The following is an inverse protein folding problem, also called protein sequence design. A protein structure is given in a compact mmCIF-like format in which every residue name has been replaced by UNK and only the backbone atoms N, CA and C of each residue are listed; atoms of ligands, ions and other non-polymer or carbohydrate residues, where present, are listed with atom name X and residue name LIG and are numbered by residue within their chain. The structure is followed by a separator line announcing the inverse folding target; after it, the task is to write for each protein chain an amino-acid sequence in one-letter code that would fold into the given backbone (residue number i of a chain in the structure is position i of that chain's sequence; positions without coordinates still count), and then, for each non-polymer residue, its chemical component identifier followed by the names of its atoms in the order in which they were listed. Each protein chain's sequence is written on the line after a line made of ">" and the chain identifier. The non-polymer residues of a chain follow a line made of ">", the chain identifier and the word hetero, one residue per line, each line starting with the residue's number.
data_IF_065286839920
#
_entry.id   IF_065286839920
#
_cell.length_a   1.000
_cell.length_b   1.000
_cell.length_c   1.000
_cell.angle_alpha   90.00
_cell.angle_beta   90.00
_cell.angle_gamma   90.00
#
_symmetry.space_group_name_H-M   'P 1'
#
loop_
_entity.id
_entity.type
_entity.pdbx_description
1 polymer ?
#
# COMPACT_ATOMS: atom_id res chain seq x y z
N UNK A 1 13.17 2.74 12.47
CA UNK A 1 12.57 3.27 13.27
C UNK A 1 13.06 3.60 14.58
N UNK A 2 12.83 4.74 15.31
CA UNK A 2 13.46 4.79 16.54
C UNK A 2 12.50 4.71 17.19
N UNK A 3 10.80 4.91 17.15
CA UNK A 3 9.99 5.40 17.91
C UNK A 3 8.78 4.26 16.65
N UNK A 4 8.58 3.32 16.56
CA UNK A 4 7.33 2.51 16.04
C UNK A 4 5.97 3.39 16.05
N UNK A 5 5.48 3.27 16.85
CA UNK A 5 4.17 3.96 17.80
C UNK A 5 3.78 5.56 17.05
N UNK A 6 5.07 6.21 16.80
CA UNK A 6 4.96 7.36 15.77
C UNK A 6 5.16 7.67 14.55
N UNK A 7 6.16 6.80 14.17
CA UNK A 7 6.66 6.47 12.82
C UNK A 7 6.00 5.97 11.65
N UNK A 8 5.67 4.88 12.28
CA UNK A 8 4.69 3.52 11.95
C UNK A 8 3.47 4.09 11.06
N UNK A 9 2.32 4.84 11.45
CA UNK A 9 1.24 5.39 10.94
C UNK A 9 1.52 6.69 10.10
N UNK A 10 2.62 7.40 10.29
CA UNK A 10 2.97 8.30 9.03
C UNK A 10 4.01 7.36 8.10
N UNK A 11 4.54 6.38 8.39
CA UNK A 11 4.96 6.18 7.06
C UNK A 11 3.80 5.59 6.56
N UNK A 12 2.68 4.42 7.06
CA UNK A 12 1.63 4.37 6.26
C UNK A 12 0.92 5.42 5.39
N UNK A 13 0.80 6.33 5.92
CA UNK A 13 0.05 7.44 5.86
C UNK A 13 0.82 8.11 4.30
N UNK A 14 2.20 8.17 4.14
CA UNK A 14 2.91 8.58 3.17
C UNK A 14 3.22 7.19 2.30
N UNK A 15 2.42 6.18 2.15
CA UNK A 15 2.93 5.32 1.52
C UNK A 15 1.29 4.94 0.62
N UNK A 16 0.63 5.98 1.10
CA UNK A 16 -0.90 5.62 0.61
C UNK A 16 -1.49 6.73 0.46
N UNK A 17 -0.98 7.62 0.96
CA UNK A 17 -1.21 8.98 0.27
C UNK A 17 -0.69 9.93 -0.92
N UNK A 18 -0.52 9.57 -1.81
CA UNK A 18 -0.27 10.06 -2.97
C UNK A 18 1.17 10.35 -3.27
N UNK A 19 2.31 9.49 -2.91
CA UNK A 19 3.30 9.26 -3.07
C UNK A 19 3.83 9.28 -4.91
N UNK A 20 5.34 9.47 -4.85
CA UNK A 20 5.60 9.34 -6.60
C UNK A 20 5.92 7.65 -6.19
N UNK A 21 6.34 6.87 -6.92
CA UNK A 21 6.83 5.39 -7.30
C UNK A 21 8.30 5.54 -6.26
N UNK A 22 9.34 6.79 -6.42
CA UNK A 22 9.77 6.75 -5.97
C UNK A 22 9.97 7.31 -4.46
N UNK A 23 9.33 8.27 -3.80
CA UNK A 23 9.13 8.43 -2.46
C UNK A 23 8.51 6.84 -1.91
N UNK A 24 7.65 6.19 -2.44
CA UNK A 24 7.22 5.16 -2.04
C UNK A 24 7.96 3.64 -2.24
N UNK A 25 9.30 4.14 -2.62
CA UNK A 25 10.37 2.74 -3.20
C UNK A 25 11.13 3.33 -1.95
N UNK A 26 11.43 4.28 -1.74
CA UNK A 26 12.79 5.08 -0.61
C UNK A 26 12.05 4.88 0.44
N UNK A 27 10.56 4.96 0.89
CA UNK A 27 10.07 4.90 1.90
C UNK A 27 9.67 3.53 2.40
N UNK A 28 9.71 2.52 1.49
CA UNK A 28 9.97 0.76 1.65
C UNK A 28 11.43 0.84 2.18
N UNK A 29 12.25 0.58 1.10
CA UNK A 29 13.63 0.42 1.60
C UNK A 29 13.81 1.19 2.91
N UNK A 30 13.71 2.55 3.15
CA UNK A 30 13.83 2.93 5.07
C UNK A 30 13.75 1.96 5.60
N UNK A 31 12.15 1.44 5.76
CA UNK A 31 11.44 0.96 7.26
C UNK A 31 11.32 -0.33 6.87
N UNK A 32 11.60 -1.03 5.90
CA UNK A 32 11.04 -2.72 5.84
C UNK A 32 12.87 -3.17 5.69
N UNK A 33 12.69 -4.75 5.93
CA UNK A 33 13.95 -5.76 5.97
C UNK A 33 14.05 -5.79 4.24
N UNK A 34 15.03 -6.31 3.86
CA UNK A 34 15.09 -6.74 2.42
C UNK A 34 14.28 -8.25 2.38
N UNK A 35 14.34 -8.81 3.16
CA UNK A 35 13.28 -10.00 3.40
C UNK A 35 12.28 -9.98 4.02
N UNK A 36 11.33 -8.59 4.00
CA UNK A 36 9.79 -8.23 4.29
C UNK A 36 8.81 -9.74 3.73
N UNK A 37 8.00 -10.10 4.77
CA UNK A 37 6.85 -10.49 4.66
C UNK A 37 5.73 -9.95 4.20
N UNK A 38 4.94 -10.33 3.71
CA UNK A 38 3.45 -9.83 3.36
C UNK A 38 2.25 -10.37 3.50
N UNK A 39 1.52 -10.13 3.89
CA UNK A 39 0.18 -11.07 4.02
C UNK A 39 -0.85 -10.24 3.77
N UNK A 40 -1.75 -10.41 2.63
CA UNK A 40 -2.71 -9.83 2.27
C UNK A 40 -3.47 -10.40 1.46
N UNK A 41 -5.46 -10.26 1.97
CA UNK A 41 -6.39 -11.55 1.20
C UNK A 41 -6.25 -11.31 -0.25
N UNK A 42 -5.74 -10.90 -0.61
CA UNK A 42 -5.75 -10.87 -2.07
C UNK A 42 -4.05 -11.74 -2.73
N UNK A 43 -3.23 -10.99 -2.12
CA UNK A 43 -1.78 -11.30 -2.51
C UNK A 43 -0.61 -11.76 -1.25
N UNK A 44 -0.11 -12.43 -1.65
CA UNK A 44 1.52 -12.69 -0.43
C UNK A 44 2.62 -12.70 -0.58
N UNK A 45 3.26 -12.28 -0.31
CA UNK A 45 4.92 -12.15 -0.38
C UNK A 45 5.63 -13.03 0.53
N UNK A 46 6.50 -13.93 0.00
CA UNK A 46 7.21 -14.54 0.87
C UNK A 46 8.81 -13.87 1.21
N UNK A 47 9.35 -14.40 2.01
CA UNK A 47 10.45 -13.90 2.50
C UNK A 47 11.77 -13.86 1.63
N UNK A 48 11.77 -14.92 1.24
CA UNK A 48 12.73 -14.89 -0.41
C UNK A 48 12.40 -14.05 -1.99
N UNK A 49 11.44 -13.38 -1.58
CA UNK A 49 10.35 -12.53 -2.77
C UNK A 49 10.71 -11.16 -2.29
N UNK A 50 10.90 -10.79 -0.75
CA UNK A 50 10.70 -9.88 -0.24
C UNK A 50 10.61 -8.04 -0.52
N UNK A 51 11.55 -7.31 -0.41
CA UNK A 51 11.56 -6.18 -0.44
C UNK A 51 10.94 -5.54 -1.93
N UNK A 52 11.42 -6.13 -2.96
CA UNK A 52 11.55 -5.62 -4.96
C UNK A 52 9.45 -6.39 -4.70
N UNK A 53 9.21 -7.42 -4.60
CA UNK A 53 8.09 -7.67 -4.81
C UNK A 53 7.01 -6.99 -4.04
N UNK A 54 7.19 -6.97 -3.01
CA UNK A 54 6.71 -5.77 -1.70
C UNK A 54 6.33 -4.44 -2.49
N UNK A 55 6.97 -4.15 -2.99
CA UNK A 55 7.56 -2.55 -3.38
C UNK A 55 6.63 -2.39 -4.70
N UNK A 56 6.81 -3.63 -5.44
CA UNK A 56 5.98 -3.43 -6.70
C UNK A 56 4.51 -3.61 -6.56
N UNK A 57 4.29 -4.50 -5.20
CA UNK A 57 3.08 -4.76 -5.34
C UNK A 57 2.01 -3.27 -4.54
N UNK A 58 2.85 -2.18 -4.14
CA UNK A 58 2.33 -0.97 -3.65
C UNK A 58 2.59 -0.17 -4.85
N UNK A 59 2.61 0.06 -5.61
CA UNK A 59 3.00 0.61 -6.59
C UNK A 59 2.24 0.28 -7.64
N UNK A 60 1.28 -0.74 -7.93
CA UNK A 60 0.78 -1.37 -8.15
C UNK A 60 -0.82 -1.11 -7.69
N UNK A 61 -1.12 -1.41 -6.35
CA UNK A 61 -2.21 -0.53 -5.65
C UNK A 61 -2.28 0.69 -6.35
N UNK A 62 -1.23 1.41 -6.35
CA UNK A 62 -1.85 2.85 -6.35
C UNK A 62 -2.22 3.19 -8.02
N UNK A 63 -1.99 2.12 -9.42
CA UNK A 63 -2.66 2.41 -10.52
C UNK A 63 -3.79 2.20 -10.46
N UNK A 64 -4.44 1.10 -9.84
CA UNK A 64 -5.78 0.26 -9.31
C UNK A 64 -6.89 1.00 -8.77
N UNK A 65 -6.06 1.56 -7.64
CA UNK A 65 -6.79 2.05 -6.26
C UNK A 65 -6.16 3.66 -5.76
N UNK A 66 -7.15 4.33 -6.43
CA UNK A 66 -7.07 5.83 -5.83
C UNK A 66 -7.24 5.77 -4.82
N UNK A 67 -6.45 6.36 -3.89
CA UNK A 67 -6.30 6.04 -2.21
C UNK A 67 -6.74 7.92 -2.16
N UNK A 68 -8.16 7.52 -1.57
CA UNK A 68 -8.39 8.90 -1.19
C UNK A 68 -8.54 10.09 -0.09
N UNK A 69 -8.56 9.41 0.89
CA UNK A 69 -7.73 9.46 2.68
C UNK A 69 -7.62 8.19 3.43
N UNK A 70 -6.53 8.07 4.38
CA UNK A 70 -6.66 7.59 5.08
C UNK A 70 -6.42 8.13 7.03
N UNK A 71 -7.53 7.62 7.45
CA UNK A 71 -7.76 8.13 8.66
C UNK A 71 -7.23 7.01 9.83
N UNK A 72 -6.15 7.47 10.25
CA UNK A 72 -5.81 6.58 11.64
C UNK A 72 -6.48 6.53 12.48
N UNK A 73 -7.08 5.75 13.26
CA UNK A 73 -7.74 5.50 14.62
C UNK A 73 -7.06 5.41 15.98
N UNK A 74 -6.41 4.09 15.69
CA UNK A 74 -5.83 3.76 16.97
C UNK A 74 -4.89 2.91 16.61
N UNK A 75 -3.83 2.94 17.43
CA UNK A 75 -2.25 2.61 17.51
C UNK A 75 -2.13 1.86 19.19
N UNK A 76 -1.58 0.41 18.66
CA UNK A 76 -1.26 -0.36 19.76
C UNK A 76 0.37 -1.07 19.54
N UNK A 77 1.43 -0.34 20.33
CA UNK A 77 2.47 -1.30 20.50
C UNK A 77 2.57 -1.93 21.27
N UNK A 78 3.31 -3.34 21.13
CA UNK A 78 3.89 -4.37 22.26
C UNK A 78 4.77 -4.28 22.11
N UNK A 79 6.05 -4.01 22.87
CA UNK A 79 7.36 -4.05 22.97
C UNK A 79 7.68 -5.14 22.92
N UNK A 80 7.17 -6.26 23.71
CA UNK A 80 7.70 -7.73 24.27
C UNK A 80 7.46 -8.47 23.22
N UNK A 81 6.50 -8.35 22.06
CA UNK A 81 6.47 -8.74 21.10
C UNK A 81 7.27 -7.91 19.87
N UNK A 82 7.67 -7.05 20.28
CA UNK A 82 8.23 -5.92 19.16
C UNK A 82 7.22 -6.27 18.00
N UNK A 83 5.93 -5.56 18.01
CA UNK A 83 4.71 -5.44 17.05
C UNK A 83 3.94 -4.76 17.52
N UNK A 84 3.58 -3.87 15.97
CA UNK A 84 2.13 -2.85 16.35
C UNK A 84 1.21 -3.28 15.35
N UNK A 85 0.02 -2.71 15.80
CA UNK A 85 -0.87 -3.08 15.22
C UNK A 85 -1.88 -1.72 15.20
N UNK A 86 -2.23 -1.36 13.99
CA UNK A 86 -2.88 -0.13 13.51
C UNK A 86 -4.28 -0.27 12.95
N UNK A 87 -5.04 0.23 13.58
CA UNK A 87 -6.29 0.71 13.25
C UNK A 87 -6.81 1.68 12.09
N UNK A 88 -6.75 1.62 11.11
CA UNK A 88 -7.18 2.64 9.74
C UNK A 88 -8.44 2.53 9.19
N UNK A 89 -9.15 3.58 8.37
CA UNK A 89 -9.97 3.43 7.43
C UNK A 89 -9.32 4.35 6.28
N UNK A 90 -9.67 3.30 5.34
CA UNK A 90 -8.96 3.77 3.97
C UNK A 90 -10.46 4.14 2.96
N UNK A 91 -10.17 5.41 2.52
CA UNK A 91 -11.41 5.44 1.83
C UNK A 91 -10.96 5.72 -0.09
N UNK A 92 -11.36 4.94 -0.54
CA UNK A 92 -10.51 4.32 -1.84
C UNK A 92 -11.61 4.12 -3.63
N UNK A 93 -11.02 4.65 -4.34
CA UNK A 93 -11.99 4.67 -5.44
C UNK A 93 -11.19 3.86 -6.68
N UNK A 94 -11.47 2.42 -6.58
CA UNK A 94 -10.94 1.60 -7.69
C UNK A 94 -11.75 2.05 -8.79
N UNK A 95 -10.42 1.89 -10.19
CA UNK A 95 -10.25 2.52 -11.35
C UNK A 95 -11.49 1.62 -11.81
N UNK A 96 -11.46 0.60 -12.16
CA UNK A 96 -12.78 -0.14 -12.49
C UNK A 96 -13.61 0.29 -11.90
N UNK A 97 -13.97 1.22 -11.05
CA UNK A 97 -15.73 1.27 -10.15
C UNK A 97 -15.50 3.08 -9.66
N UNK A 98 -14.87 3.40 -10.66
CA UNK A 98 -15.06 4.90 -10.26
C UNK A 98 -16.40 5.70 -10.15
N UNK A 99 -17.09 5.39 -9.97
CA UNK A 99 -18.93 5.40 -9.69
C UNK A 99 -18.80 5.74 -8.47
N UNK A 100 -17.84 4.56 -7.43
CA UNK A 100 -18.13 4.09 -6.28
C UNK A 100 -16.78 4.14 -5.33
N UNK A 101 -17.41 5.23 -4.24
CA UNK A 101 -15.88 5.14 -3.44
C UNK A 101 -16.16 3.87 -2.31
N UNK A 102 -15.35 3.29 -2.14
CA UNK A 102 -14.89 1.87 -1.18
C UNK A 102 -14.47 2.29 0.32
N UNK A 103 -15.25 2.52 1.26
CA UNK A 103 -14.90 2.25 2.81
C UNK A 103 -14.16 1.26 3.22
N UNK A 104 -12.82 1.32 3.34
CA UNK A 104 -11.96 0.00 3.73
C UNK A 104 -11.67 0.05 5.31
N UNK A 105 -11.71 -1.03 6.28
CA UNK A 105 -11.36 -0.49 7.31
C UNK A 105 -10.75 -2.03 7.88
N UNK A 106 -9.52 -1.14 8.02
CA UNK A 106 -8.16 -2.03 7.58
C UNK A 106 -7.69 -2.06 9.46
N UNK A 107 -7.18 -3.31 9.93
CA UNK A 107 -6.33 -3.69 11.01
C UNK A 107 -4.91 -4.03 10.64
N UNK A 108 -4.08 -3.46 10.64
CA UNK A 108 -2.53 -3.64 10.03
C UNK A 108 -1.88 -4.41 11.08
N UNK A 109 -1.19 -4.96 11.04
CA UNK A 109 -0.46 -5.90 12.13
C UNK A 109 1.02 -5.49 11.58
N UNK A 110 2.18 -5.18 11.76
CA UNK A 110 3.33 -5.48 12.33
C UNK A 110 4.21 -6.08 12.89
N UNK A 111 5.09 -7.06 12.75
CA UNK A 111 6.47 -6.93 13.10
C UNK A 111 7.74 -6.84 13.07
N UNK A 112 8.53 -6.24 14.28
CA UNK A 112 9.50 -5.88 13.78
C UNK A 112 10.87 -6.29 14.05
N UNK A 113 12.00 -6.38 13.31
CA UNK A 113 13.36 -7.04 13.07
C UNK A 113 14.24 -5.55 13.75
N UNK A 114 15.04 -5.83 14.68
CA UNK A 114 16.27 -4.76 15.37
C UNK A 114 17.27 -5.05 14.25
N UNK A 115 17.59 -3.71 13.57
CA UNK A 115 18.62 -3.46 12.69
C UNK A 115 19.84 -2.63 13.24
N UNK A 116 20.62 -2.98 12.96
CA UNK A 116 21.86 -2.07 13.70
C UNK A 116 22.51 -1.27 12.27
N UNK A 117 22.51 0.18 12.45
CA UNK A 117 22.66 1.18 11.52
C UNK A 117 24.10 1.11 11.63
N UNK A 118 24.99 1.32 10.14
CA UNK A 118 26.87 0.72 9.87
C UNK A 118 27.04 1.76 10.09
N UNK A 119 26.35 3.29 10.01
CA UNK A 119 26.97 4.39 9.71
C UNK A 119 26.84 5.16 11.42
N UNK A 120 26.08 4.79 11.93
CA UNK A 120 25.50 5.86 13.33
C UNK A 120 25.44 4.65 14.53
N UNK A 121 25.49 3.47 14.16
CA UNK A 121 25.81 2.50 15.53
C UNK A 121 24.59 1.93 15.73
N UNK A 122 23.47 3.17 15.68
CA UNK A 122 22.06 2.93 16.71
C UNK A 122 21.13 2.05 15.98
N UNK A 123 20.54 0.80 17.09
CA UNK A 123 19.45 0.02 16.42
C UNK A 123 18.36 0.84 16.35
N UNK A 124 17.76 0.51 14.94
CA UNK A 124 16.55 0.80 14.25
C UNK A 124 15.74 -0.58 14.13
N UNK A 125 14.35 -0.33 14.88
CA UNK A 125 13.39 -0.88 14.34
C UNK A 125 13.04 -0.97 12.66
N UNK A 126 13.22 -2.67 11.99
CA UNK A 126 12.60 -2.22 10.57
C UNK A 126 11.22 -3.45 10.22
N UNK A 127 10.33 -3.06 9.89
CA UNK A 127 9.44 -4.21 9.62
C UNK A 127 9.75 -5.03 8.92
N UNK A 128 9.89 -6.75 9.59
CA UNK A 128 9.84 -7.44 8.77
C UNK A 128 8.73 -8.46 8.31
N UNK A 129 7.72 -8.34 8.96
CA UNK A 129 6.14 -9.22 8.50
C UNK A 129 5.60 -7.95 8.16
N UNK A 130 4.66 -7.95 7.63
CA UNK A 130 3.10 -6.72 7.40
C UNK A 130 2.36 -8.04 6.93
N UNK A 131 1.14 -7.39 8.08
CA UNK A 131 -0.09 -8.40 7.58
C UNK A 131 -1.76 -7.64 7.78
N UNK A 132 -2.28 -7.53 7.17
CA UNK A 132 -3.25 -6.99 6.45
C UNK A 132 -4.72 -7.32 7.22
N UNK A 133 -5.51 -7.22 7.69
CA UNK A 133 -6.84 -7.80 7.89
C UNK A 133 -7.71 -6.68 7.66
N UNK A 134 -9.05 -7.10 6.99
CA UNK A 134 -10.20 -6.16 6.63
C UNK A 134 -10.89 -6.60 7.24
N UNK A 135 -11.73 -5.65 7.76
CA UNK A 135 -13.18 -5.67 8.56
C UNK A 135 -13.97 -6.29 7.25
N UNK A 136 -14.61 -6.95 7.39
CA UNK A 136 -15.21 -7.98 6.14
C UNK A 136 -16.20 -6.69 5.91
N UNK A 137 -16.34 -6.66 4.34
CA UNK A 137 -17.31 -5.66 3.81
C UNK A 137 -18.14 -7.16 2.80
N UNK A 138 -19.73 -7.00 3.32
CA UNK A 138 -20.35 -8.01 2.17
C UNK A 138 -20.51 -8.12 1.18
N UNK A 139 -19.64 -6.82 0.34
CA UNK A 139 -19.70 -6.81 -0.94
C UNK A 139 -18.35 -7.50 -1.60
N UNK A 140 -17.32 -7.86 -0.95
CA UNK A 140 -16.24 -8.49 -1.03
C UNK A 140 -16.63 -9.99 -1.13
N UNK A 141 -17.23 -10.46 -0.61
CA UNK A 141 -18.02 -11.98 -0.23
C UNK A 141 -18.57 -11.76 -1.44
N UNK A 142 -19.36 -11.39 -1.87
CA UNK A 142 -20.16 -11.51 -3.44
C UNK A 142 -19.43 -11.93 -4.60
N UNK A 143 -17.93 -11.82 -4.67
CA UNK A 143 -16.85 -11.65 -5.89
C UNK A 143 -16.56 -13.06 -6.07
N UNK A 144 -16.95 -14.32 -7.13
CA UNK A 144 -16.89 -15.32 -6.51
C UNK A 144 -15.61 -16.11 -6.97
N UNK A 145 -14.52 -14.96 -7.33
CA UNK A 145 -13.01 -15.25 -7.92
C UNK A 145 -12.56 -15.29 -6.65
N UNK A 146 -12.69 -14.34 -5.82
CA UNK A 146 -11.92 -13.68 -4.49
C UNK A 146 -11.90 -15.18 -3.55
N UNK A 147 -12.75 -15.47 -3.27
CA UNK A 147 -12.99 -16.97 -2.26
C UNK A 147 -12.14 -17.85 -2.37
N UNK A 148 -11.69 -18.39 -3.43
CA UNK A 148 -10.55 -19.64 -3.84
C UNK A 148 -9.54 -19.16 -3.29
N UNK A 149 -9.01 -17.80 -3.97
CA UNK A 149 -7.71 -17.05 -3.66
C UNK A 149 -7.56 -16.69 -2.14
N UNK A 150 -8.84 -16.87 -1.14
CA UNK A 150 -8.49 -16.51 0.21
C UNK A 150 -8.39 -17.63 0.85
N UNK A 151 -8.43 -19.21 0.29
CA UNK A 151 -8.59 -19.90 1.40
C UNK A 151 -7.21 -20.67 1.34
N UNK A 152 -6.47 -20.31 0.28
CA UNK A 152 -5.03 -20.85 0.61
C UNK A 152 -3.75 -19.66 -0.27
N UNK A 153 -2.93 -20.00 0.96
CA UNK A 153 -1.43 -18.87 0.58
C UNK A 153 -0.24 -18.88 -0.64
N UNK A 154 -0.71 -20.40 -0.89
CA UNK A 154 0.14 -20.57 -2.20
C UNK A 154 -0.20 -19.90 -3.34
N UNK A 155 -1.96 -19.85 -3.70
CA UNK A 155 -2.27 -19.12 -5.05
C UNK A 155 -2.12 -17.43 -4.75
N UNK A 156 -2.19 -17.23 -3.38
CA UNK A 156 -1.88 -15.76 -3.45
C UNK A 156 -0.22 -15.36 -3.71
N UNK A 157 0.44 -16.01 -3.15
CA UNK A 157 1.69 -16.32 -3.52
C UNK A 157 1.78 -16.40 -5.26
N UNK A 158 1.70 -17.07 -6.01
CA UNK A 158 1.37 -17.22 -7.14
C UNK A 158 1.17 -16.20 -8.11
N UNK A 159 0.08 -15.90 -7.46
CA UNK A 159 -0.54 -14.17 -8.46
C UNK A 159 0.44 -13.02 -8.25
N UNK A 160 0.89 -12.96 -6.26
CA UNK A 160 2.04 -11.70 -6.08
C UNK A 160 3.27 -12.06 -7.16
N UNK A 161 3.88 -12.86 -7.06
CA UNK A 161 5.20 -12.66 -7.94
C UNK A 161 4.74 -12.77 -9.78
N UNK A 162 3.42 -13.41 -10.46
CA UNK A 162 3.20 -13.41 -11.46
C UNK A 162 2.93 -11.42 -11.79
N UNK A 163 2.01 -10.97 -11.17
CA UNK A 163 1.59 -9.77 -10.78
C UNK A 163 2.87 -8.47 -11.18
N UNK A 164 4.52 -9.14 -10.15
CA UNK A 164 4.98 -8.67 -9.98
C UNK A 164 6.03 -8.50 -11.07
N UNK A 165 5.88 -9.98 -11.96
CA UNK A 165 6.97 -9.80 -12.43
C UNK A 165 6.24 -8.83 -14.08
N UNK A 166 5.04 -9.20 -14.30
CA UNK A 166 4.13 -8.21 -14.84
C UNK A 166 4.35 -6.55 -14.93
N UNK A 167 4.46 -6.15 -13.92
CA UNK A 167 4.74 -4.94 -13.42
C UNK A 167 5.89 -4.45 -13.76
N UNK A 168 6.88 -5.60 -13.04
CA UNK A 168 8.41 -5.18 -13.76
C UNK A 168 8.68 -5.22 -14.98
N UNK A 169 8.26 -5.20 -15.73
CA UNK A 169 8.36 -5.72 -17.67
C UNK A 169 7.64 -4.47 -18.12
N UNK A 170 6.25 -3.69 -17.44
CA UNK A 170 5.52 -2.39 -17.72
C UNK A 170 6.23 -1.40 -17.31
N UNK A 171 7.10 -1.22 -15.99
CA UNK A 171 7.54 -0.29 -15.63
C UNK A 171 8.89 0.20 -16.23
N UNK A 172 9.50 -1.18 -16.76
CA UNK A 172 10.69 -1.46 -17.63
C UNK A 172 10.46 -0.54 -18.81
N UNK A 173 9.36 -1.43 -19.74
CA UNK A 173 8.71 -0.73 -21.25
C UNK A 173 8.26 0.25 -20.77
N UNK A 174 7.34 1.19 -19.86
CA UNK A 174 7.08 2.50 -19.82
C UNK A 174 8.26 4.28 -19.66
N UNK A 175 9.56 3.44 -18.72
CA UNK A 175 10.49 3.96 -18.62
C UNK A 175 11.32 4.25 -20.04
N UNK A 176 11.36 2.99 -20.89
CA UNK A 176 11.90 2.95 -22.11
C UNK A 176 11.36 4.03 -22.95
N UNK A 177 9.95 3.62 -23.59
CA UNK A 177 9.13 3.87 -24.84
C UNK A 177 8.63 5.85 -24.16
N UNK A 178 8.29 6.03 -22.75
CA UNK A 178 8.05 7.32 -22.42
C UNK A 178 8.90 8.25 -22.49
N UNK A 179 9.61 9.35 -22.82
CA UNK A 179 10.41 10.58 -22.56
C UNK A 179 10.04 11.04 -21.15
N UNK A 180 11.21 11.17 -20.69
CA UNK A 180 11.01 11.70 -19.33
C UNK A 180 10.20 12.76 -19.10
N UNK A 181 10.22 13.82 -19.85
CA UNK A 181 9.46 15.25 -19.96
C UNK A 181 7.76 14.35 -19.75
N UNK A 182 7.87 13.34 -20.71
CA UNK A 182 5.90 12.62 -20.71
C UNK A 182 5.78 12.29 -19.33
N UNK A 183 6.86 11.70 -18.81
CA UNK A 183 6.39 10.88 -17.92
C UNK A 183 6.15 11.11 -16.55
N UNK A 184 6.57 13.10 -16.19
CA UNK A 184 6.28 13.92 -15.05
C UNK A 184 5.39 14.44 -15.71
N UNK A 185 4.70 14.55 -16.99
CA UNK A 185 3.67 15.35 -17.31
C UNK A 185 2.41 14.51 -16.78
N UNK A 186 1.99 12.85 -17.32
CA UNK A 186 1.73 11.69 -17.17
C UNK A 186 1.34 11.53 -15.36
N UNK A 187 2.54 11.24 -14.60
CA UNK A 187 2.18 11.38 -13.54
C UNK A 187 1.84 12.20 -13.11
N UNK A 188 1.97 13.58 -13.27
CA UNK A 188 0.92 14.74 -12.63
C UNK A 188 -0.42 14.87 -13.43
N UNK A 189 -0.59 14.56 -14.59
CA UNK A 189 -1.83 14.31 -14.66
C UNK A 189 -2.87 13.24 -14.01
N UNK A 190 -2.12 11.91 -13.67
CA UNK A 190 -2.38 11.06 -12.71
C UNK A 190 -2.67 11.52 -11.54
N UNK A 191 -2.12 12.49 -10.56
CA UNK A 191 -2.14 12.69 -9.68
C UNK A 191 -3.34 13.78 -9.75
N UNK A 192 -3.54 15.03 -10.68
CA UNK A 192 -4.81 16.05 -10.54
C UNK A 192 -5.77 15.52 -11.06
N UNK A 193 -5.90 14.22 -12.05
CA UNK A 193 -6.99 13.97 -13.13
C UNK A 193 -8.11 12.40 -12.62
N UNK A 194 -6.85 11.52 -11.73
CA UNK A 194 -7.36 10.36 -11.45
C UNK A 194 -7.13 10.22 -9.85
N UNK A 195 -6.77 11.29 -8.90
CA UNK A 195 -6.75 11.08 -7.85
C UNK A 195 -7.85 12.19 -6.92
N UNK A 196 -8.56 13.18 -7.87
CA UNK A 196 -9.48 14.04 -7.55
C UNK A 196 -10.99 13.72 -8.02
N UNK A 197 -11.91 13.51 -6.56
CA UNK A 197 -13.18 12.88 -7.10
C UNK A 197 -13.54 13.76 -8.92
N UNK A 198 -14.67 13.64 -10.03
CA UNK A 198 -14.72 13.89 -10.89
C UNK A 198 -15.52 14.90 -10.67
N UNK A 199 -16.41 15.34 -9.92
CA UNK A 199 -17.05 16.56 -9.67
C UNK A 199 -15.79 17.86 -9.33
N UNK A 200 -14.97 17.51 -8.02
CA UNK A 200 -14.08 18.44 -8.20
C UNK A 200 -12.62 18.72 -8.93
N UNK A 201 -12.77 17.91 -9.83
CA UNK A 201 -12.01 17.97 -11.10
C UNK A 201 -13.19 19.16 -12.09
N UNK A 202 -13.62 19.46 -12.60
CA UNK A 202 -14.66 20.42 -12.89
C UNK A 202 -15.35 21.30 -12.13
N UNK A 203 -14.94 21.75 -10.97
CA UNK A 203 -14.99 22.60 -9.94
C UNK A 203 -16.47 22.59 -9.57
N UNK A 204 -16.69 21.47 -9.33
CA UNK A 204 -18.43 21.37 -8.41
C UNK A 204 -17.82 20.82 -6.79
N UNK A 205 -17.86 21.59 -6.22
CA UNK A 205 -17.43 21.69 -4.79
C UNK A 205 -18.50 20.32 -3.99
N UNK A 206 -18.05 19.16 -3.78
CA UNK A 206 -19.43 18.43 -3.02
C UNK A 206 -19.05 18.41 -1.22
N UNK A 207 -19.36 19.93 -0.90
CA UNK A 207 -19.28 20.47 -0.13
C UNK A 207 -20.72 20.91 0.34
N UNK A 208 -21.70 19.91 0.25
CA UNK A 208 -22.81 20.16 1.20
C UNK A 208 -23.41 19.01 1.15
N UNK A 209 -23.96 17.61 1.81
CA UNK A 209 -24.87 17.25 2.33
C UNK A 209 -24.27 16.06 3.15
N UNK A 210 -24.33 16.20 4.66
CA UNK A 210 -24.76 15.97 5.59
C UNK A 210 -24.53 16.14 7.19
N UNK A 211 -25.85 17.28 7.29
CA UNK A 211 -26.17 16.85 8.78
C UNK A 211 -26.97 15.35 8.81
#
# INVERSE_FOLDING_TARGET
>A
MEDPEREAPLMFKTLLTRPTFKVMGDTIRKYFTEDVAFHHFLIAVTPSAGIRVYTLTFQLALFFINYQSVLIRDVIWDEKKNLIAIRMDIKTNPWIMLWRTLNLHILLELEFRDVKDENTGKVLKKVKVHRDYFLWSPIIEAIPIIGDIYDSEKPRYIVAEVTAFFIELFVRAYNLLVPAKLREAAFEFWREFLQVPLAEQHGVSIHKAVD
#
